data_IF_078863529889
#
_entry.id   IF_078863529889
#
_cell.length_a   1.000
_cell.length_b   1.000
_cell.length_c   1.000
_cell.angle_alpha   90.00
_cell.angle_beta   90.00
_cell.angle_gamma   90.00
#
_symmetry.space_group_name_H-M   'P 1'
#
loop_
_entity.id
_entity.type
_entity.pdbx_description
1 polymer ?
#
# COMPACT_ATOMS: atom_id res chain seq x y z
N UNK A 1 -0.25 -7.22 50.96
CA UNK A 1 -0.77 -6.76 49.31
C UNK A 1 0.06 -8.45 48.99
N UNK A 2 -0.29 -9.32 48.30
CA UNK A 2 0.01 -10.21 47.33
C UNK A 2 0.23 -9.53 46.02
N UNK A 3 1.60 -9.47 45.68
CA UNK A 3 1.96 -9.16 44.32
C UNK A 3 1.71 -10.19 43.30
N UNK A 4 0.64 -9.51 42.17
CA UNK A 4 0.01 -10.12 40.77
C UNK A 4 1.11 -10.39 39.91
N UNK A 5 1.95 -11.92 40.22
CA UNK A 5 3.03 -12.08 38.71
C UNK A 5 2.00 -12.46 38.03
N UNK A 6 1.87 -11.46 36.72
CA UNK A 6 1.68 -11.87 35.33
C UNK A 6 2.67 -12.93 34.74
N UNK A 7 2.42 -14.24 34.87
CA UNK A 7 3.00 -15.00 33.75
C UNK A 7 2.63 -14.57 32.48
N UNK A 8 3.63 -14.69 31.39
CA UNK A 8 3.66 -14.27 30.25
C UNK A 8 2.39 -15.21 29.71
N UNK A 9 1.51 -14.94 29.20
CA UNK A 9 0.53 -16.03 28.46
C UNK A 9 1.53 -16.02 27.12
N UNK A 10 1.68 -17.86 27.08
CA UNK A 10 2.46 -18.32 26.04
C UNK A 10 1.68 -18.06 24.53
N UNK A 11 2.48 -17.98 23.36
CA UNK A 11 2.52 -17.63 22.08
C UNK A 11 1.30 -18.43 21.94
N UNK A 12 -0.35 -17.77 21.69
CA UNK A 12 -1.48 -18.61 21.21
C UNK A 12 -1.24 -18.86 19.88
N UNK A 13 -1.68 -20.05 19.93
CA UNK A 13 -1.78 -21.31 18.90
C UNK A 13 -2.34 -20.93 17.59
N UNK A 14 -2.88 -19.21 17.55
CA UNK A 14 -2.89 -18.83 16.09
C UNK A 14 -1.89 -18.84 15.29
N UNK A 15 -0.65 -17.88 16.12
CA UNK A 15 0.30 -17.87 15.63
C UNK A 15 1.14 -19.03 14.79
N UNK A 16 0.91 -20.23 15.25
CA UNK A 16 2.03 -21.15 14.97
C UNK A 16 0.99 -22.16 13.64
N UNK A 17 -0.18 -21.47 13.50
CA UNK A 17 -1.04 -22.13 11.97
C UNK A 17 -1.18 -21.10 11.13
N UNK A 18 0.17 -20.58 10.93
CA UNK A 18 0.25 -19.73 9.19
C UNK A 18 -0.05 -20.44 8.27
N UNK A 19 -1.51 -20.44 7.89
CA UNK A 19 -1.55 -20.09 6.22
C UNK A 19 -0.62 -19.39 5.92
N UNK A 20 0.21 -19.80 5.01
CA UNK A 20 1.35 -18.71 4.66
C UNK A 20 0.65 -18.17 3.60
N UNK A 21 0.12 -16.76 3.82
CA UNK A 21 -0.42 -16.00 3.03
C UNK A 21 0.33 -16.08 1.26
N UNK A 22 0.81 -16.61 1.10
CA UNK A 22 1.62 -17.01 -0.32
C UNK A 22 1.54 -15.83 -1.51
N UNK A 23 2.19 -14.34 -0.56
CA UNK A 23 2.49 -13.64 -1.69
C UNK A 23 3.94 -13.06 -1.06
N UNK A 24 4.40 -12.78 -2.18
CA UNK A 24 5.89 -12.05 -2.18
C UNK A 24 5.87 -10.48 -2.55
N UNK A 25 4.71 -9.79 -3.21
CA UNK A 25 4.80 -8.17 -3.66
C UNK A 25 3.53 -7.97 -3.70
N UNK A 26 2.97 -6.86 -4.30
CA UNK A 26 2.12 -5.99 -4.03
C UNK A 26 0.90 -6.81 -5.33
N UNK A 27 1.50 -7.57 -6.55
CA UNK A 27 1.11 -7.84 -8.03
C UNK A 27 0.43 -9.17 -7.11
N UNK A 28 1.57 -10.02 -6.63
CA UNK A 28 0.93 -11.50 -6.01
C UNK A 28 -0.09 -10.84 -4.70
N UNK A 29 -0.58 -10.07 -4.07
CA UNK A 29 -1.43 -9.35 -3.22
C UNK A 29 -3.03 -9.17 -3.79
N UNK A 30 -2.65 -8.54 -4.99
CA UNK A 30 -3.50 -7.95 -5.76
C UNK A 30 -4.36 -9.36 -6.50
N UNK A 31 -3.63 -10.45 -6.56
CA UNK A 31 -3.97 -11.80 -6.78
C UNK A 31 -5.00 -12.49 -5.80
N UNK A 32 -4.56 -12.51 -4.84
CA UNK A 32 -5.16 -13.16 -3.90
C UNK A 32 -6.41 -12.28 -3.34
N UNK A 33 -6.18 -10.45 -3.07
CA UNK A 33 -7.38 -9.86 -2.95
C UNK A 33 -7.87 -10.25 -4.29
N UNK A 34 -7.85 -10.42 -5.59
CA UNK A 34 -9.12 -10.25 -6.57
C UNK A 34 -9.62 -12.13 -6.66
N UNK A 35 -8.94 -12.77 -5.92
CA UNK A 35 -9.60 -14.16 -6.19
C UNK A 35 -10.35 -14.18 -4.74
N UNK A 36 -10.35 -13.72 -3.83
CA UNK A 36 -11.43 -13.31 -2.63
C UNK A 36 -12.24 -12.64 -2.78
N UNK A 37 -12.40 -12.15 -4.06
CA UNK A 37 -13.63 -11.36 -4.61
C UNK A 37 -13.58 -9.75 -4.26
N UNK A 38 -12.02 -9.45 -3.36
CA UNK A 38 -11.97 -8.00 -2.50
C UNK A 38 -11.83 -6.55 -3.24
N UNK A 39 -11.32 -7.28 -4.71
CA UNK A 39 -10.79 -6.05 -6.11
C UNK A 39 -11.97 -6.19 -7.35
N UNK A 40 -12.36 -4.40 -7.29
CA UNK A 40 -13.22 -4.19 -8.73
C UNK A 40 -11.80 -3.69 -9.59
N UNK A 41 -11.83 -4.21 -11.25
CA UNK A 41 -11.32 -3.30 -11.91
C UNK A 41 -12.23 -2.54 -12.49
N UNK A 42 -11.38 -1.49 -12.40
CA UNK A 42 -12.40 -0.16 -13.66
C UNK A 42 -11.68 -0.32 -15.06
N UNK A 43 -12.61 -0.51 -16.22
CA UNK A 43 -11.57 -0.53 -17.41
C UNK A 43 -12.24 0.57 -17.97
N UNK A 44 -13.35 1.33 -17.50
CA UNK A 44 -13.86 2.69 -17.89
C UNK A 44 -13.05 3.68 -17.94
N UNK A 45 -13.04 4.49 -19.01
CA UNK A 45 -11.84 5.59 -18.95
C UNK A 45 -12.14 6.88 -18.08
N UNK A 46 -11.21 6.78 -17.26
CA UNK A 46 -11.38 7.53 -16.04
C UNK A 46 -10.50 8.91 -15.97
N UNK A 47 -11.25 9.91 -15.34
CA UNK A 47 -10.36 11.72 -15.64
C UNK A 47 -9.92 11.09 -14.34
N UNK A 48 -7.95 11.16 -13.72
CA UNK A 48 -7.69 11.40 -12.60
C UNK A 48 -7.86 12.93 -11.91
N UNK A 49 -8.38 13.64 -12.03
CA UNK A 49 -8.78 14.65 -11.88
C UNK A 49 -10.12 14.81 -10.82
N UNK A 50 -10.30 14.60 -10.00
CA UNK A 50 -11.69 14.22 -9.48
C UNK A 50 -12.37 13.40 -9.11
N UNK A 51 -13.04 12.79 -10.69
CA UNK A 51 -13.74 11.50 -11.15
C UNK A 51 -13.60 9.98 -10.26
N UNK A 52 -11.59 10.25 -10.59
CA UNK A 52 -11.25 8.72 -9.70
C UNK A 52 -11.59 8.73 -8.10
N UNK A 53 -11.43 9.96 -7.97
CA UNK A 53 -11.39 10.02 -6.00
C UNK A 53 -12.90 10.14 -5.74
N UNK A 54 -13.72 10.47 -6.81
CA UNK A 54 -15.16 10.91 -6.17
C UNK A 54 -15.97 8.99 -6.37
N UNK A 55 -15.41 7.86 -7.81
CA UNK A 55 -15.62 7.20 -7.86
C UNK A 55 -15.17 6.18 -6.62
N UNK A 56 -13.84 6.49 -6.07
CA UNK A 56 -13.40 5.77 -5.00
C UNK A 56 -14.00 5.99 -3.64
N UNK A 57 -14.75 7.49 -3.52
CA UNK A 57 -15.31 7.92 -2.41
C UNK A 57 -16.76 7.30 -2.78
N UNK A 58 -17.74 7.49 -3.70
CA UNK A 58 -18.99 6.64 -3.49
C UNK A 58 -18.82 5.06 -3.04
N UNK A 59 -17.83 4.64 -4.20
CA UNK A 59 -17.60 3.14 -3.79
C UNK A 59 -17.12 2.69 -2.11
N UNK A 60 -16.28 3.63 -1.99
CA UNK A 60 -16.06 3.25 -0.15
C UNK A 60 -17.46 3.45 0.83
N UNK A 61 -18.28 3.33 0.37
CA UNK A 61 -19.14 4.21 1.70
C UNK A 61 -19.55 3.34 2.76
N UNK A 62 -18.78 1.79 2.56
CA UNK A 62 -19.54 0.61 3.64
C UNK A 62 -18.26 -0.47 4.23
N UNK A 63 -18.95 -1.09 5.01
CA UNK A 63 -17.38 -1.88 5.72
C UNK A 63 -17.29 -3.00 3.94
N UNK A 64 -16.26 -3.50 3.97
CA UNK A 64 -16.05 -4.43 3.14
C UNK A 64 -15.73 -4.00 1.56
N UNK A 65 -16.31 -2.97 1.32
CA UNK A 65 -15.99 -1.95 -0.07
C UNK A 65 -14.75 -2.35 -0.62
N UNK A 66 -14.54 -2.69 -1.58
CA UNK A 66 -13.84 -3.09 -2.80
C UNK A 66 -12.89 -2.14 -2.95
N UNK A 67 -11.40 -2.80 -2.43
CA UNK A 67 -10.24 -2.18 -3.52
C UNK A 67 -10.64 -1.85 -5.18
N UNK A 68 -9.78 -0.80 -5.10
CA UNK A 68 -10.09 -0.50 -6.97
C UNK A 68 -9.12 -0.21 -8.04
N UNK A 69 -8.92 -0.95 -8.60
CA UNK A 69 -7.98 -0.92 -9.23
C UNK A 69 -8.52 -0.07 -11.24
N UNK A 70 -8.01 1.22 -11.24
CA UNK A 70 -8.26 2.06 -12.66
C UNK A 70 -7.63 0.93 -13.21
N UNK A 71 -7.35 1.04 -14.70
CA UNK A 71 -6.86 0.50 -15.81
C UNK A 71 -6.53 1.42 -17.34
N UNK A 72 -7.60 2.37 -16.70
CA UNK A 72 -7.55 3.47 -18.54
C UNK A 72 -7.38 4.71 -17.37
N UNK A 73 -6.49 5.45 -17.73
CA UNK A 73 -6.66 6.64 -16.90
C UNK A 73 -6.35 7.66 -18.10
N UNK A 74 -7.33 9.12 -18.28
CA UNK A 74 -6.45 10.03 -18.90
C UNK A 74 -5.84 10.59 -18.84
N UNK A 75 -4.81 11.01 -19.94
CA UNK A 75 -3.48 11.44 -20.11
C UNK A 75 -2.08 10.73 -19.66
N UNK A 76 -2.67 9.63 -18.89
CA UNK A 76 -1.34 8.34 -18.83
C UNK A 76 -0.49 8.52 -20.01
N UNK A 77 0.61 8.59 -19.83
CA UNK A 77 1.61 8.11 -20.92
C UNK A 77 2.85 6.76 -21.09
N UNK A 78 2.42 6.25 -19.75
CA UNK A 78 3.12 4.88 -19.32
C UNK A 78 2.59 3.50 -19.20
N UNK A 79 0.81 3.85 -19.83
CA UNK A 79 0.40 2.47 -19.45
C UNK A 79 0.29 2.33 -18.37
N UNK A 80 0.05 3.09 -16.91
CA UNK A 80 -0.14 3.05 -15.38
C UNK A 80 -1.50 2.73 -15.12
N UNK A 81 -1.28 1.90 -13.99
CA UNK A 81 -2.60 1.71 -13.40
C UNK A 81 -2.98 2.45 -11.70
N UNK A 82 -3.77 2.76 -11.46
CA UNK A 82 -4.40 3.40 -9.68
C UNK A 82 -4.53 2.38 -9.20
N UNK A 83 -4.60 1.78 -8.04
CA UNK A 83 -4.86 1.08 -6.89
C UNK A 83 -5.22 2.03 -5.73
N UNK A 84 -6.72 2.37 -5.10
CA UNK A 84 -7.06 2.87 -4.29
C UNK A 84 -8.24 2.30 -3.53
N UNK A 85 -8.47 2.05 -2.16
CA UNK A 85 -8.94 1.73 -1.21
C UNK A 85 -8.40 0.61 -0.61
N UNK A 86 -7.20 0.68 -0.88
CA UNK A 86 -6.11 -0.74 -0.77
C UNK A 86 -6.75 -1.52 0.73
N UNK A 87 -6.24 -0.63 1.97
CA UNK A 87 -7.01 -1.51 2.95
C UNK A 87 -7.65 -1.32 4.18
N UNK A 88 -8.46 -0.12 3.85
CA UNK A 88 -8.87 0.68 5.01
C UNK A 88 -10.42 0.30 5.04
N UNK A 89 -11.32 -0.45 4.40
CA UNK A 89 -12.48 -1.12 4.24
C UNK A 89 -12.26 -2.58 4.81
N UNK A 90 -11.39 -3.45 4.63
CA UNK A 90 -11.74 -4.38 4.56
C UNK A 90 -10.63 -4.97 5.72
N UNK A 91 -10.83 -5.41 6.68
CA UNK A 91 -10.03 -6.68 8.01
C UNK A 91 -9.54 -7.38 7.08
N UNK A 92 -10.07 -8.17 6.20
CA UNK A 92 -9.71 -9.76 5.38
C UNK A 92 -8.34 -9.04 4.34
N UNK A 93 -8.67 -7.82 3.51
CA UNK A 93 -7.27 -7.20 2.46
C UNK A 93 -6.01 -6.95 3.57
N UNK A 94 -6.62 -6.62 4.60
CA UNK A 94 -5.76 -6.27 5.76
C UNK A 94 -5.02 -7.32 6.32
N UNK A 95 -5.49 -8.55 6.61
CA UNK A 95 -5.14 -9.51 6.99
C UNK A 95 -4.12 -10.21 6.03
N UNK A 96 -4.48 -10.14 4.91
CA UNK A 96 -3.62 -10.69 3.73
C UNK A 96 -2.18 -9.92 3.38
N UNK A 97 -2.17 -8.15 3.59
CA UNK A 97 -1.35 -7.42 3.29
C UNK A 97 -0.32 -7.43 4.50
N UNK A 98 -0.37 -8.17 5.75
CA UNK A 98 -0.14 -8.33 6.86
C UNK A 98 0.43 -9.71 7.05
N UNK A 99 0.61 -11.15 6.40
CA UNK A 99 0.50 -12.20 6.52
C UNK A 99 -0.52 -12.94 7.54
N UNK A 100 -1.47 -12.39 8.26
CA UNK A 100 -2.15 -13.37 9.13
C UNK A 100 -3.35 -13.80 8.51
N UNK A 101 -4.52 -14.90 9.07
CA UNK A 101 -5.03 -15.41 8.95
C UNK A 101 -6.39 -14.38 8.96
N UNK A 102 -7.06 -14.29 7.86
CA UNK A 102 -8.23 -13.31 7.45
C UNK A 102 -9.40 -13.79 8.40
N UNK A 103 -9.46 -15.60 8.81
CA UNK A 103 -10.92 -15.96 9.84
C UNK A 103 -10.47 -15.08 11.05
N UNK A 104 -9.58 -14.84 11.60
CA UNK A 104 -9.46 -14.06 12.57
C UNK A 104 -10.45 -13.04 13.32
N UNK A 105 -10.62 -13.14 14.70
CA UNK A 105 -11.28 -11.79 14.94
C UNK A 105 -10.59 -10.64 15.14
N UNK A 106 -11.27 -9.34 15.10
CA UNK A 106 -10.03 -7.97 14.72
C UNK A 106 -9.47 -8.06 16.19
N UNK A 107 -9.92 -8.46 17.54
CA UNK A 107 -8.58 -8.73 18.84
C UNK A 107 -7.45 -9.57 18.23
N UNK A 108 -7.90 -10.76 17.73
CA UNK A 108 -6.91 -11.61 17.35
C UNK A 108 -6.21 -11.38 16.44
N UNK A 109 -6.48 -10.50 15.49
CA UNK A 109 -5.41 -9.96 14.18
C UNK A 109 -4.62 -8.70 15.08
N UNK A 110 -4.97 -7.78 15.90
CA UNK A 110 -4.71 -6.55 16.70
C UNK A 110 -3.60 -7.22 17.26
N UNK A 111 -3.56 -8.45 18.33
CA UNK A 111 -2.33 -9.48 19.16
C UNK A 111 -1.64 -9.92 18.00
N UNK A 112 -1.84 -10.33 16.54
CA UNK A 112 -1.19 -10.99 15.88
C UNK A 112 -0.24 -9.69 15.23
N UNK A 113 -0.78 -8.82 14.33
CA UNK A 113 0.27 -7.78 13.96
C UNK A 113 1.01 -7.20 15.18
N UNK A 114 0.67 -7.31 16.50
CA UNK A 114 1.77 -7.05 17.61
C UNK A 114 3.21 -7.67 17.76
N UNK A 115 2.85 -8.94 17.54
CA UNK A 115 3.60 -10.03 17.57
C UNK A 115 4.47 -10.15 16.27
N UNK A 116 4.02 -9.82 15.08
CA UNK A 116 4.94 -9.50 13.58
C UNK A 116 5.98 -8.19 13.69
N UNK A 117 5.05 -7.36 14.39
CA UNK A 117 5.95 -6.15 14.97
C UNK A 117 7.31 -6.24 15.63
N UNK A 118 7.12 -7.57 16.61
CA UNK A 118 8.33 -7.46 17.39
C UNK A 118 9.53 -8.13 16.82
N UNK A 119 9.44 -8.54 15.82
CA UNK A 119 10.72 -9.39 14.96
C UNK A 119 11.32 -8.22 13.89
N UNK A 120 12.74 -8.56 13.99
CA UNK A 120 13.07 -7.45 13.07
C UNK A 120 13.62 -8.21 11.84
N UNK A 121 13.64 -8.58 10.94
CA UNK A 121 14.48 -9.03 9.78
C UNK A 121 15.00 -7.73 8.75
N UNK A 122 16.34 -8.16 8.70
CA UNK A 122 17.10 -7.37 7.89
C UNK A 122 16.69 -7.77 6.20
N UNK A 123 16.49 -6.56 5.67
CA UNK A 123 16.55 -6.70 4.21
C UNK A 123 17.40 -7.40 3.18
N UNK A 124 16.85 -8.48 2.48
CA UNK A 124 18.30 -8.85 2.00
C UNK A 124 18.45 -8.03 0.61
N UNK A 125 19.80 -7.86 0.23
CA UNK A 125 19.95 -6.99 -1.15
C UNK A 125 19.50 -8.13 -2.48
N UNK A 126 18.80 -7.25 -3.65
CA UNK A 126 19.01 -8.14 -4.83
C UNK A 126 19.84 -7.63 -5.77
N UNK A 127 20.00 -8.16 -6.84
CA UNK A 127 20.69 -8.06 -7.98
C UNK A 127 19.53 -6.83 -8.75
N UNK A 128 20.51 -5.90 -9.74
CA UNK A 128 19.94 -4.76 -10.09
C UNK A 128 19.16 -4.99 -11.39
N UNK A 129 19.54 -5.96 -12.12
CA UNK A 129 18.96 -6.17 -12.99
C UNK A 129 17.52 -7.53 -13.09
N UNK A 130 17.22 -8.23 -11.88
CA UNK A 130 16.32 -9.05 -11.54
C UNK A 130 14.96 -8.48 -10.96
N UNK A 131 15.84 -7.20 -10.04
CA UNK A 131 14.70 -5.93 -9.76
C UNK A 131 13.71 -5.29 -10.79
N UNK A 132 12.56 -5.89 -10.87
CA UNK A 132 11.13 -5.63 -11.55
C UNK A 132 11.03 -3.89 -11.24
N UNK A 133 11.30 -3.39 -10.38
CA UNK A 133 11.13 -1.63 -10.13
C UNK A 133 12.49 -1.26 -10.82
N UNK A 134 12.99 -1.93 -11.75
CA UNK A 134 14.05 -1.47 -12.47
C UNK A 134 13.63 -1.49 -14.13
N UNK A 135 12.41 -2.06 -14.61
CA UNK A 135 11.84 -2.31 -15.86
C UNK A 135 12.10 -1.04 -16.58
N UNK A 136 11.77 0.12 -15.82
CA UNK A 136 12.09 1.72 -16.87
C UNK A 136 12.12 2.55 -15.59
N UNK A 137 13.79 3.16 -16.23
CA UNK A 137 14.47 3.75 -16.08
C UNK A 137 15.06 5.04 -16.76
N UNK A 138 14.29 6.10 -15.47
CA UNK A 138 14.82 7.37 -16.32
C UNK A 138 15.61 8.14 -15.54
N UNK A 139 16.24 9.30 -16.11
CA UNK A 139 17.21 9.90 -15.60
C UNK A 139 17.29 11.25 -16.00
N UNK A 140 17.60 12.24 -14.92
CA UNK A 140 18.39 13.31 -15.53
C UNK A 140 17.13 14.34 -16.09
N UNK A 141 17.11 14.83 -17.30
CA UNK A 141 16.02 15.56 -17.94
C UNK A 141 15.06 14.47 -18.89
N UNK A 142 15.33 13.42 -18.70
CA UNK A 142 14.27 11.99 -19.42
C UNK A 142 12.91 12.34 -17.88
N UNK A 143 13.33 12.70 -16.79
CA UNK A 143 12.01 12.72 -15.86
C UNK A 143 10.73 14.14 -15.80
N UNK A 144 9.55 13.37 -16.20
CA UNK A 144 8.51 14.28 -16.33
C UNK A 144 7.74 13.53 -15.70
N UNK A 145 7.22 13.63 -14.28
CA UNK A 145 6.30 13.42 -13.45
C UNK A 145 5.30 13.97 -13.90
N UNK A 146 4.86 14.93 -14.83
CA UNK A 146 3.53 15.52 -14.96
C UNK A 146 2.94 14.60 -16.20
N UNK A 147 3.59 13.49 -16.66
CA UNK A 147 3.66 12.34 -17.79
C UNK A 147 2.78 11.37 -17.23
N UNK A 148 2.48 11.16 -15.39
CA UNK A 148 1.75 10.17 -15.15
C UNK A 148 0.36 11.08 -14.78
N UNK A 149 -0.73 10.34 -14.68
CA UNK A 149 -1.89 10.67 -14.51
C UNK A 149 -2.36 10.90 -12.71
N UNK A 150 -1.22 11.87 -12.19
CA UNK A 150 -1.29 12.07 -10.62
C UNK A 150 -2.69 12.53 -10.96
N UNK A 151 -3.67 11.97 -9.79
CA UNK A 151 -4.69 12.23 -9.10
C UNK A 151 -4.61 13.59 -8.63
N UNK A 152 -5.49 14.91 -8.41
CA UNK A 152 -6.15 15.72 -7.96
C UNK A 152 -7.43 15.38 -7.20
N UNK A 153 -7.23 14.89 -6.13
CA UNK A 153 -8.48 13.99 -5.14
C UNK A 153 -9.56 14.91 -4.71
N UNK A 154 -9.54 16.62 -4.09
CA UNK A 154 -10.63 16.91 -4.35
C UNK A 154 -10.53 18.57 -4.67
N UNK A 155 -11.61 19.24 -5.05
CA UNK A 155 -12.39 20.63 -5.41
C UNK A 155 -10.69 21.55 -4.54
N UNK A 156 -10.87 21.51 -3.81
CA UNK A 156 -10.33 22.09 -2.63
C UNK A 156 -8.48 21.76 -2.12
N UNK A 157 -8.23 20.96 -2.90
CA UNK A 157 -6.94 20.64 -2.73
C UNK A 157 -5.75 21.43 -3.92
N UNK A 158 -4.94 22.31 -3.40
CA UNK A 158 -3.56 22.96 -3.93
C UNK A 158 -3.16 22.28 -4.94
N UNK A 159 -3.32 21.23 -5.34
CA UNK A 159 -2.42 20.60 -6.49
C UNK A 159 -2.73 19.15 -6.72
N UNK A 160 -2.11 18.14 -7.30
CA UNK A 160 -2.13 16.96 -7.65
C UNK A 160 -1.47 16.00 -6.33
N UNK A 161 -1.65 15.01 -6.11
CA UNK A 161 -1.41 14.20 -5.13
C UNK A 161 -0.62 12.57 -5.42
N UNK A 162 0.67 12.83 -5.60
CA UNK A 162 1.53 11.84 -6.51
C UNK A 162 1.58 10.41 -5.02
N UNK A 163 1.77 11.00 -4.10
CA UNK A 163 2.45 9.92 -2.73
C UNK A 163 1.26 10.19 -2.13
N UNK A 164 0.56 9.32 -2.19
CA UNK A 164 -0.65 9.29 -0.88
C UNK A 164 -0.54 8.30 -0.40
N UNK A 165 -0.07 6.94 -0.95
CA UNK A 165 -0.36 5.78 -0.35
C UNK A 165 1.66 5.45 -0.89
N UNK A 166 2.47 5.98 -0.61
CA UNK A 166 4.29 5.94 -0.97
C UNK A 166 4.83 6.10 0.32
N UNK A 167 6.20 5.21 0.15
CA UNK A 167 7.29 5.09 1.65
C UNK A 167 7.94 5.91 0.78
N UNK A 168 8.83 7.22 2.01
CA UNK A 168 9.48 7.68 1.93
C UNK A 168 10.88 7.00 2.65
N UNK A 169 11.85 6.92 1.96
CA UNK A 169 13.43 6.08 2.45
C UNK A 169 14.72 7.11 2.75
N UNK A 170 14.66 7.96 3.71
CA UNK A 170 16.16 8.70 4.44
C UNK A 170 16.76 8.23 4.88
N UNK A 171 17.67 8.92 4.13
CA UNK A 171 19.70 8.02 5.28
C UNK A 171 19.58 9.12 5.90
N UNK A 172 20.18 8.91 7.54
CA UNK A 172 20.74 10.13 8.12
C UNK A 172 22.51 10.11 7.62
N UNK A 173 23.09 11.09 7.48
CA UNK A 173 24.21 10.84 6.59
C UNK A 173 25.95 10.89 7.22
N UNK A 174 25.09 11.14 8.75
CA UNK A 174 26.30 10.72 9.53
C UNK A 174 26.62 9.24 10.26
N UNK A 175 25.12 8.61 10.71
CA UNK A 175 25.24 7.35 11.40
C UNK A 175 24.57 6.15 10.35
N UNK A 176 24.43 6.63 8.87
CA UNK A 176 23.90 6.05 8.09
C UNK A 176 22.41 5.28 8.25
N UNK A 177 21.72 5.68 9.38
CA UNK A 177 20.55 5.16 9.70
C UNK A 177 19.11 5.57 9.18
N UNK A 178 18.72 4.54 8.46
CA UNK A 178 17.49 4.34 7.42
C UNK A 178 16.39 4.28 7.95
N UNK A 179 15.49 6.14 7.78
CA UNK A 179 13.93 6.11 8.34
C UNK A 179 13.22 5.48 7.09
N UNK A 180 11.91 5.06 7.52
CA UNK A 180 10.62 4.89 6.65
C UNK A 180 9.56 5.26 6.94
N UNK A 181 9.26 6.01 6.25
CA UNK A 181 8.29 7.30 6.47
C UNK A 181 7.06 7.16 5.62
N UNK A 182 5.68 7.26 5.85
CA UNK A 182 4.80 7.92 4.74
C UNK A 182 4.38 9.38 4.85
N UNK A 183 4.90 10.16 3.97
CA UNK A 183 4.42 11.64 3.85
C UNK A 183 3.90 11.88 2.98
N UNK A 184 2.94 12.65 2.33
CA UNK A 184 2.27 13.19 1.30
C UNK A 184 3.06 13.81 0.80
N UNK A 185 2.74 13.42 -1.18
CA UNK A 185 3.65 14.28 -1.44
C UNK A 185 2.87 15.11 -2.72
N UNK A 186 2.49 16.37 -3.13
CA UNK A 186 1.85 17.09 -3.73
C UNK A 186 3.14 17.32 -5.49
N UNK A 187 2.46 17.27 -6.07
CA UNK A 187 3.12 17.55 -7.46
C UNK A 187 3.52 18.85 -7.95
N UNK A 188 4.47 18.96 -8.20
CA UNK A 188 5.17 20.66 -7.98
C UNK A 188 5.72 20.99 -9.51
N UNK A 189 5.70 19.82 -10.34
CA UNK A 189 6.33 20.14 -11.84
C UNK A 189 7.25 18.55 -12.09
N UNK A 190 7.76 18.96 -13.47
CA UNK A 190 8.08 17.61 -14.04
C UNK A 190 9.23 16.86 -13.42
N UNK A 191 9.87 17.44 -11.92
CA UNK A 191 10.95 17.14 -11.34
C UNK A 191 10.86 17.47 -10.00
N UNK A 192 9.95 17.47 -9.73
CA UNK A 192 9.72 18.46 -8.19
C UNK A 192 7.94 17.96 -7.29
N UNK A 193 7.96 17.18 -6.40
CA UNK A 193 7.35 17.03 -5.51
C UNK A 193 7.44 18.03 -3.87
N UNK A 194 6.29 18.26 -3.03
CA UNK A 194 6.65 18.66 -1.89
C UNK A 194 5.56 18.62 -1.32
#
# INVERSE_FOLDING_TARGET
MEELVFEPAGTPSYISNRRAVGWHDLRDWLSLVEAAGELKRITARVDPDEELSAITYMASRSENSPALLFENLADDRFGTRILSNMLGASKERYALAVGIDPDLSITQMISATREIMKERIAPVLVEKDVAAVNEIILRGEDIDLTALPVPKFWPGDGGRYIGTGNVTLTRDPQSGRINVGVYRQMLHGPARVG
#
